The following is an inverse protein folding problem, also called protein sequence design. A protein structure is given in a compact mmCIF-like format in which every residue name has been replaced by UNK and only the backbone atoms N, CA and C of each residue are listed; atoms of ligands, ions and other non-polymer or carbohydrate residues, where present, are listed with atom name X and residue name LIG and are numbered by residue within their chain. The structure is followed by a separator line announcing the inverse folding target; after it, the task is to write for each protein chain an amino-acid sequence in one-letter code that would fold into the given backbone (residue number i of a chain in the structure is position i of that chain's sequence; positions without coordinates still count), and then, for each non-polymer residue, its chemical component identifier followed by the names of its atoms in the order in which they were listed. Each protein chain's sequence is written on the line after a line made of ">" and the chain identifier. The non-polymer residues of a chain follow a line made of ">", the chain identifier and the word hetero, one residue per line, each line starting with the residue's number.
data_IF_963097853832
#
_entry.id   IF_963097853832
#
_cell.length_a   1.000
_cell.length_b   1.000
_cell.length_c   1.000
_cell.angle_alpha   90.00
_cell.angle_beta   90.00
_cell.angle_gamma   90.00
#
_symmetry.space_group_name_H-M   'P 1'
#
loop_
_entity.id
_entity.type
_entity.pdbx_description
1 polymer ?
#
# COMPACT_ATOMS: atom_id res chain seq x y z
N UNK A 1 -19.07 -14.36 7.22
CA UNK A 1 -20.52 -13.13 7.41
C UNK A 1 -21.16 -12.72 6.18
N UNK A 2 -22.30 -12.80 6.31
CA UNK A 2 -23.63 -12.56 5.28
C UNK A 2 -23.74 -10.95 5.40
N UNK A 3 -22.60 -10.21 5.67
CA UNK A 3 -23.33 -9.23 5.68
C UNK A 3 -22.49 -7.74 4.82
N UNK A 4 -21.73 -8.45 3.53
CA UNK A 4 -21.20 -7.26 2.71
C UNK A 4 -22.37 -6.74 1.84
N UNK A 5 -23.47 -7.49 1.85
CA UNK A 5 -24.66 -7.34 0.64
C UNK A 5 -24.80 -5.40 1.37
N UNK A 6 -25.19 -5.97 2.69
CA UNK A 6 -25.51 -4.53 3.38
C UNK A 6 -24.65 -2.96 3.11
N UNK A 7 -23.50 -3.58 2.96
CA UNK A 7 -22.62 -2.66 2.78
C UNK A 7 -22.30 -1.29 0.95
N UNK A 8 -22.07 -0.06 1.33
CA UNK A 8 -21.76 0.34 0.45
C UNK A 8 -20.68 -0.10 -0.58
N UNK A 9 -19.41 -0.60 0.71
CA UNK A 9 -17.93 -0.92 -0.39
C UNK A 9 -17.28 -2.13 0.89
N UNK A 10 -16.58 -2.41 0.04
CA UNK A 10 -16.06 -4.26 0.87
C UNK A 10 -14.98 -2.91 1.79
N UNK A 11 -14.50 -2.90 2.73
CA UNK A 11 -13.58 -2.27 3.35
C UNK A 11 -12.40 -3.12 3.66
N UNK A 12 -11.14 -2.78 3.17
CA UNK A 12 -10.06 -4.23 3.69
C UNK A 12 -8.95 -3.03 3.75
N UNK A 13 -8.01 -3.52 5.03
CA UNK A 13 -6.53 -2.87 5.53
C UNK A 13 -5.58 -3.79 4.45
N UNK A 14 -4.79 -3.16 3.70
CA UNK A 14 -4.20 -3.96 2.34
C UNK A 14 -3.05 -3.90 2.95
N UNK A 15 -2.28 -4.72 4.03
CA UNK A 15 -1.16 -5.06 4.57
C UNK A 15 -0.82 -6.48 4.02
N UNK A 16 -0.94 -6.48 3.06
CA UNK A 16 -0.35 -8.35 2.15
C UNK A 16 1.04 -8.23 2.09
N UNK A 17 1.48 -9.34 2.59
CA UNK A 17 3.11 -9.75 2.26
C UNK A 17 3.21 -10.24 1.03
N UNK A 18 3.95 -9.47 0.50
CA UNK A 18 4.48 -9.82 -1.15
C UNK A 18 5.86 -10.49 -1.04
N UNK A 19 6.75 -9.77 -0.21
CA UNK A 19 8.05 -10.06 -0.46
C UNK A 19 9.38 -10.07 0.76
N UNK A 20 10.04 -10.99 0.95
CA UNK A 20 10.77 -10.82 2.45
C UNK A 20 12.31 -10.43 1.89
N UNK A 21 12.13 -9.88 0.51
CA UNK A 21 13.68 -9.25 0.07
C UNK A 21 13.74 -8.03 0.67
N UNK A 22 15.02 -7.05 1.31
CA UNK A 22 15.26 -5.71 1.29
C UNK A 22 14.67 -4.80 0.48
N UNK A 23 14.77 -5.23 -1.00
CA UNK A 23 14.52 -4.51 -2.21
C UNK A 23 13.62 -5.07 -3.31
N UNK A 24 13.06 -5.16 -2.98
CA UNK A 24 11.87 -6.42 -3.76
C UNK A 24 11.64 -5.30 -5.08
N UNK A 25 11.94 -5.45 -6.32
CA UNK A 25 11.91 -4.77 -7.55
C UNK A 25 10.97 -4.61 -8.11
N UNK A 26 10.01 -3.54 -8.38
CA UNK A 26 8.24 -3.46 -8.91
C UNK A 26 7.76 -4.77 -9.43
N UNK A 27 8.38 -5.21 -10.48
CA UNK A 27 7.90 -6.40 -11.40
C UNK A 27 7.25 -7.54 -10.91
N UNK A 28 8.35 -7.75 -9.42
CA UNK A 28 8.04 -8.93 -8.85
C UNK A 28 6.93 -8.52 -7.39
N UNK A 29 6.73 -7.39 -7.38
CA UNK A 29 5.55 -7.28 -6.82
C UNK A 29 3.93 -6.96 -7.15
N UNK A 30 4.08 -7.07 -7.87
CA UNK A 30 3.42 -6.58 -9.23
C UNK A 30 2.79 -8.14 -9.83
N UNK A 31 3.44 -8.95 -10.11
CA UNK A 31 3.05 -10.26 -10.15
C UNK A 31 2.56 -10.56 -9.08
N UNK A 32 2.83 -10.49 -7.97
CA UNK A 32 2.64 -10.68 -6.68
C UNK A 32 1.11 -10.50 -6.01
N UNK A 33 0.92 -9.14 -6.76
CA UNK A 33 -0.49 -8.31 -6.67
C UNK A 33 -1.19 -9.69 -7.38
N UNK A 34 -1.04 -9.83 -8.11
CA UNK A 34 -1.96 -10.62 -9.91
C UNK A 34 -2.62 -11.74 -8.60
N UNK A 35 -2.46 -12.52 -7.71
CA UNK A 35 -2.60 -13.21 -6.72
C UNK A 35 -3.67 -12.12 -6.26
N UNK A 36 -4.09 -11.56 -5.52
CA UNK A 36 -4.69 -10.66 -4.55
C UNK A 36 -5.80 -9.86 -5.11
N UNK A 37 -5.51 -9.28 -6.67
CA UNK A 37 -6.20 -8.76 -7.41
C UNK A 37 -7.22 -9.51 -7.77
N UNK A 38 -6.96 -11.14 -8.30
CA UNK A 38 -7.79 -12.27 -8.55
C UNK A 38 -9.03 -12.38 -8.01
N UNK A 39 -8.07 -12.58 -6.54
CA UNK A 39 -8.88 -13.22 -5.57
C UNK A 39 -9.97 -11.86 -5.12
N UNK A 40 -9.68 -10.66 -4.86
CA UNK A 40 -10.37 -9.64 -4.37
C UNK A 40 -11.34 -8.96 -5.62
N UNK A 41 -11.16 -9.32 -6.89
CA UNK A 41 -12.23 -8.99 -8.36
C UNK A 41 -13.18 -10.21 -7.67
N UNK A 42 -12.83 -11.68 -7.65
CA UNK A 42 -13.89 -12.74 -7.61
C UNK A 42 -14.82 -12.34 -6.30
N UNK A 43 -14.43 -11.70 -5.18
CA UNK A 43 -14.89 -11.58 -3.71
C UNK A 43 -16.20 -10.13 -4.29
N UNK A 44 -15.20 -9.19 -4.73
CA UNK A 44 -16.29 -8.12 -5.01
C UNK A 44 -17.47 -8.56 -6.15
N UNK A 45 -17.37 -9.63 -7.22
CA UNK A 45 -18.41 -9.75 -7.72
C UNK A 45 -19.09 -10.37 -7.12
N UNK A 46 -18.65 -11.48 -6.31
CA UNK A 46 -19.53 -12.48 -5.65
C UNK A 46 -20.90 -11.69 -4.85
N UNK A 47 -20.36 -9.95 -4.26
CA UNK A 47 -21.23 -9.60 -3.25
C UNK A 47 -21.69 -7.98 -4.02
N UNK A 48 -21.59 -8.22 -5.45
CA UNK A 48 -21.53 -7.03 -6.25
C UNK A 48 -21.61 -5.91 -5.19
N UNK A 49 -20.45 -5.64 -4.85
CA UNK A 49 -19.38 -4.39 -4.11
C UNK A 49 -17.78 -3.82 -4.32
N UNK A 50 -17.88 -3.41 -4.72
CA UNK A 50 -16.49 -2.88 -4.84
C UNK A 50 -15.86 -2.66 -3.72
N UNK A 51 -14.36 -2.75 -3.87
CA UNK A 51 -13.33 -3.28 -2.80
C UNK A 51 -12.74 -1.43 -2.54
N UNK A 52 -12.59 -1.25 -1.14
CA UNK A 52 -11.72 0.21 -0.62
C UNK A 52 -10.73 -0.48 -0.08
N UNK A 53 -9.89 0.37 -0.12
CA UNK A 53 -8.49 -0.01 0.69
C UNK A 53 -8.57 0.92 2.39
N UNK A 54 -9.09 0.38 2.74
CA UNK A 54 -9.64 0.99 4.33
C UNK A 54 -7.77 2.01 4.80
N UNK A 55 -7.13 1.17 4.21
CA UNK A 55 -5.44 1.51 5.08
C UNK A 55 -5.02 0.54 3.80
N UNK A 56 -3.75 1.64 3.27
CA UNK A 56 -2.62 1.22 2.53
C UNK A 56 -1.77 1.65 2.58
N UNK A 57 -0.09 0.77 2.70
CA UNK A 57 0.99 1.95 3.61
C UNK A 57 2.04 1.07 3.41
N UNK A 58 3.29 1.14 3.28
CA UNK A 58 4.80 0.71 3.10
C UNK A 58 5.64 1.88 3.92
N UNK A 59 6.26 0.77 5.14
CA UNK A 59 7.69 1.27 5.60
C UNK A 59 8.63 1.58 4.84
N UNK A 60 9.47 3.03 5.62
CA UNK A 60 10.48 3.20 4.60
C UNK A 60 11.63 2.24 4.94
N UNK A 61 11.49 1.32 5.02
CA UNK A 61 12.69 -0.03 5.60
C UNK A 61 12.80 -1.01 4.34
N UNK A 62 13.83 -1.59 4.90
CA UNK A 62 14.25 -2.91 4.21
C UNK A 62 13.38 -3.95 4.57
N UNK A 63 12.48 -4.54 3.35
CA UNK A 63 11.90 -5.65 3.47
C UNK A 63 10.18 -4.90 4.17
N UNK A 64 10.16 -3.52 3.43
CA UNK A 64 8.89 -2.93 3.34
C UNK A 64 7.81 -3.86 2.95
N UNK A 65 7.49 -4.73 1.83
CA UNK A 65 6.87 -5.47 1.20
C UNK A 65 6.40 -6.65 2.29
N UNK A 66 7.06 -7.14 2.93
CA UNK A 66 6.68 -8.31 4.17
C UNK A 66 5.84 -8.32 4.60
N UNK A 67 6.20 -8.91 6.25
CA UNK A 67 5.06 -8.89 7.12
C UNK A 67 4.58 -7.57 8.45
N UNK A 68 4.12 -6.68 7.27
CA UNK A 68 4.35 -5.50 8.57
C UNK A 68 3.95 -5.46 9.61
N UNK A 69 3.25 -6.30 10.47
CA UNK A 69 3.32 -6.39 11.94
C UNK A 69 4.42 -7.03 12.61
N UNK A 70 5.50 -7.14 11.95
CA UNK A 70 6.33 -7.59 12.29
C UNK A 70 7.31 -6.46 12.19
N UNK A 71 7.88 -5.91 10.45
CA UNK A 71 8.49 -5.03 10.80
C UNK A 71 8.41 -3.92 11.77
N UNK A 72 7.28 -3.36 12.27
CA UNK A 72 6.85 -2.39 12.97
C UNK A 72 7.53 -2.83 14.67
N UNK A 73 7.66 -3.98 15.11
CA UNK A 73 7.89 -4.37 16.13
C UNK A 73 9.56 -4.09 16.26
N UNK A 74 10.48 -4.03 14.77
CA UNK A 74 11.89 -3.96 15.01
C UNK A 74 11.87 -2.66 14.21
N UNK A 75 11.48 -1.91 13.94
CA UNK A 75 11.88 -0.75 12.70
C UNK A 75 12.75 -0.17 13.14
N UNK A 76 12.73 0.54 13.99
CA UNK A 76 14.20 0.40 14.82
C UNK A 76 15.55 0.34 15.14
N UNK A 77 15.46 -1.27 14.52
CA UNK A 77 16.95 -1.83 14.15
C UNK A 77 16.87 -1.92 12.51
N UNK A 78 16.07 -1.88 11.85
CA UNK A 78 15.90 -2.09 10.20
C UNK A 78 16.40 -0.99 9.47
N UNK A 79 17.35 -1.06 8.90
CA UNK A 79 17.72 0.28 7.77
C UNK A 79 17.16 1.31 6.53
N UNK A 80 16.69 2.30 6.67
CA UNK A 80 16.07 3.40 5.71
C UNK A 80 16.19 2.75 4.67
N UNK A 81 15.04 2.69 4.00
CA UNK A 81 15.07 2.49 2.08
C UNK A 81 13.70 2.37 1.63
N UNK A 82 14.13 4.18 1.13
CA UNK A 82 12.78 4.71 0.43
C UNK A 82 12.45 3.84 -0.83
N UNK A 83 13.32 3.24 -1.63
CA UNK A 83 13.56 2.45 -2.86
C UNK A 83 12.16 1.46 -2.49
N UNK A 84 12.71 0.45 -1.81
CA UNK A 84 11.41 -0.17 -0.75
C UNK A 84 10.20 0.32 -1.11
N UNK A 85 9.78 1.47 -0.42
CA UNK A 85 9.04 2.36 -0.49
C UNK A 85 7.93 2.52 -1.12
N UNK A 86 9.12 3.34 -1.98
CA UNK A 86 8.40 3.72 -3.80
C UNK A 86 7.70 2.23 -4.56
N UNK A 87 8.73 1.16 -4.22
CA UNK A 87 8.49 0.09 -5.24
C UNK A 87 7.16 -0.76 -4.80
N UNK A 88 7.02 -0.29 -3.43
CA UNK A 88 5.86 -1.32 -3.18
C UNK A 88 3.97 -0.47 -3.19
N UNK A 89 4.52 0.60 -3.05
CA UNK A 89 3.34 1.73 -3.91
C UNK A 89 3.25 2.12 -5.22
N UNK A 90 4.50 1.91 -5.65
CA UNK A 90 4.22 1.51 -7.53
C UNK A 90 3.34 0.61 -7.84
N UNK A 91 4.06 -0.72 -7.58
CA UNK A 91 3.28 -1.81 -7.58
C UNK A 91 2.20 -1.88 -7.20
N UNK A 92 1.60 -1.58 -5.96
CA UNK A 92 0.52 -1.79 -5.21
C UNK A 92 -0.78 -1.09 -6.28
N UNK A 93 -0.08 0.64 -6.23
CA UNK A 93 -1.04 1.26 -7.61
C UNK A 93 -1.34 1.10 -9.21
N UNK A 94 -0.27 0.42 -9.46
CA UNK A 94 0.00 0.23 -10.79
C UNK A 94 -1.49 -1.39 -10.73
N UNK A 95 -1.45 -2.27 -9.77
CA UNK A 95 -2.10 -2.96 -10.19
C UNK A 95 -3.95 -3.25 -9.70
N UNK A 96 -3.84 -1.97 -9.02
CA UNK A 96 -5.40 -1.61 -9.47
C UNK A 96 -5.76 -0.85 -9.86
N UNK A 97 -5.24 0.46 -9.93
CA UNK A 97 -5.87 1.46 -10.95
C UNK A 97 -7.03 1.83 -11.86
N UNK A 98 -6.82 0.44 -12.61
CA UNK A 98 -7.12 0.15 -13.73
C UNK A 98 -8.33 -0.78 -13.38
N UNK A 99 -8.57 -1.39 -12.07
CA UNK A 99 -9.46 -2.49 -11.63
C UNK A 99 -11.05 -1.53 -11.19
N UNK A 100 -11.83 -1.79 -11.97
CA UNK A 100 -13.25 -1.26 -11.90
C UNK A 100 -14.13 -1.92 -10.88
N UNK A 101 -13.69 -2.98 -10.49
CA UNK A 101 -13.93 -2.95 -9.09
C UNK A 101 -13.31 -2.84 -7.53
N UNK A 102 -12.03 -2.16 -7.97
CA UNK A 102 -11.31 -1.04 -6.94
C UNK A 102 -12.08 0.73 -6.61
N UNK A 103 -12.47 0.69 -5.28
CA UNK A 103 -12.90 2.40 -5.33
C UNK A 103 -11.89 3.07 -4.65
N UNK A 104 -10.83 2.62 -4.57
CA UNK A 104 -9.29 3.49 -4.08
C UNK A 104 -9.24 3.15 -2.98
N UNK A 105 -8.69 3.54 -2.16
CA UNK A 105 -8.23 3.67 -0.65
C UNK A 105 -7.52 4.71 -0.07
N UNK A 106 -7.35 4.51 1.20
CA UNK A 106 -6.50 5.72 2.24
C UNK A 106 -5.09 5.28 2.23
N UNK A 107 -4.41 6.36 2.18
CA UNK A 107 -3.10 5.97 2.39
C UNK A 107 -2.71 6.04 3.92
N UNK A 108 -2.04 5.36 4.63
CA UNK A 108 -1.76 5.21 5.69
C UNK A 108 -0.12 4.90 6.07
N UNK A 109 0.06 6.13 6.20
CA UNK A 109 -0.17 7.51 6.52
C UNK A 109 0.45 8.43 6.25
N UNK A 110 -0.39 10.21 6.32
CA UNK A 110 0.78 11.18 5.99
C UNK A 110 0.79 12.16 7.12
N UNK A 111 1.57 12.70 7.72
CA UNK A 111 2.12 13.66 8.76
C UNK A 111 2.64 14.99 8.40
N UNK A 112 1.60 15.86 8.93
CA UNK A 112 1.63 17.28 8.95
C UNK A 112 3.30 17.74 9.77
N UNK A 113 3.20 19.22 9.13
CA UNK A 113 4.77 19.50 9.18
C UNK A 113 4.96 19.34 10.37
N UNK A 114 6.40 19.38 10.98
CA UNK A 114 6.95 19.42 12.29
C UNK A 114 6.21 18.36 13.09
N UNK A 115 5.92 17.33 12.08
CA UNK A 115 5.32 15.82 13.38
C UNK A 115 6.31 15.45 13.74
N UNK A 116 7.09 14.44 14.94
CA UNK A 116 7.87 13.72 15.27
C UNK A 116 8.99 13.80 14.75
N UNK A 117 9.87 13.11 14.99
CA UNK A 117 11.59 13.42 14.92
C UNK A 117 11.70 12.47 13.78
N UNK A 118 13.02 13.62 12.87
CA UNK A 118 13.47 13.45 11.74
C UNK A 118 13.87 12.05 11.81
N UNK A 119 14.56 11.50 12.12
CA UNK A 119 15.82 10.33 12.55
C UNK A 119 14.49 8.67 12.52
N UNK A 120 13.49 9.43 13.22
CA UNK A 120 11.80 8.10 13.17
C UNK A 120 11.24 8.53 11.99
N UNK A 121 10.67 9.33 10.80
CA UNK A 121 10.43 10.04 10.24
C UNK A 121 10.49 9.59 8.86
N UNK A 122 12.40 8.98 8.90
CA UNK A 122 13.11 8.46 7.83
C UNK A 122 12.51 7.04 7.08
N UNK A 123 12.29 6.16 8.44
CA UNK A 123 11.68 5.32 8.75
C UNK A 123 10.14 4.71 8.26
N UNK A 124 9.26 5.59 8.94
CA UNK A 124 7.85 5.68 8.86
C UNK A 124 7.33 5.62 7.70
N UNK A 125 5.65 5.33 7.68
CA UNK A 125 4.99 5.19 6.49
C UNK A 125 4.94 6.30 5.65
N UNK A 126 5.05 7.27 5.96
CA UNK A 126 4.71 8.89 5.05
C UNK A 126 5.78 9.45 4.04
N UNK A 127 4.95 8.81 3.34
CA UNK A 127 5.68 9.25 1.50
C UNK A 127 6.28 10.58 1.46
N UNK A 128 6.15 11.82 2.33
CA UNK A 128 6.34 12.75 2.34
C UNK A 128 8.41 13.05 2.60
N UNK A 129 8.68 13.89 1.54
CA UNK A 129 9.89 14.02 1.30
C UNK A 129 10.42 12.69 0.82
N UNK A 130 9.97 11.83 0.40
CA UNK A 130 10.68 10.42 0.57
C UNK A 130 10.18 10.34 -1.63
N UNK A 131 11.24 9.56 -2.08
CA UNK A 131 10.87 8.94 -3.44
C UNK A 131 9.47 8.63 -3.81
N UNK A 132 8.79 8.09 -2.51
CA UNK A 132 7.36 7.30 -2.67
C UNK A 132 6.57 9.08 -2.99
N UNK A 133 6.91 9.87 -2.76
CA UNK A 133 5.84 10.96 -2.65
C UNK A 133 5.73 11.20 -4.53
N UNK A 134 6.97 11.37 -5.40
CA UNK A 134 7.07 11.26 -6.43
C UNK A 134 6.14 10.20 -7.01
N UNK A 135 6.09 9.00 -6.66
CA UNK A 135 5.43 7.67 -7.17
C UNK A 135 3.64 8.10 -7.28
N UNK A 136 3.23 8.75 -5.81
CA UNK A 136 2.02 8.79 -5.31
C UNK A 136 1.53 10.18 -6.73
N UNK A 137 2.33 11.31 -6.66
CA UNK A 137 1.93 11.87 -7.45
C UNK A 137 1.64 11.80 -8.88
N UNK A 138 2.69 10.65 -9.68
CA UNK A 138 2.22 10.41 -10.72
C UNK A 138 1.08 9.92 -10.73
N UNK A 139 0.70 8.46 -9.87
CA UNK A 139 -0.83 7.83 -9.91
C UNK A 139 -2.25 8.76 -9.45
N UNK A 140 -1.85 9.61 -8.46
CA UNK A 140 -2.93 10.35 -8.43
C UNK A 140 -2.79 11.91 -9.51
N UNK A 141 -2.02 12.06 -9.86
CA UNK A 141 -1.71 13.40 -11.00
C UNK A 141 -2.91 12.72 -12.77
N UNK A 142 -3.06 10.96 -12.43
CA UNK A 142 -3.64 10.64 -13.62
C UNK A 142 -5.25 11.12 -13.74
N UNK A 143 -5.79 11.44 -12.49
CA UNK A 143 -6.78 11.09 -12.29
C UNK A 143 -7.77 12.18 -12.73
N UNK A 144 -7.07 13.62 -13.92
CA UNK A 144 -8.17 14.39 -14.42
C UNK A 144 -8.87 15.45 -13.59
N UNK A 145 -9.00 15.58 -12.13
CA UNK A 145 -9.32 16.63 -11.41
C UNK A 145 -9.30 17.63 -11.73
#
# INVERSE_FOLDING_TARGET
>A
MPFWDALDFIGISSYFPLSDMDTPPKLLLSYRWGKHVKKLRKFSQKWDRKILFTEYGYLSVDGAAGKTWKLEKVVHDLDVNEQAQANGYDALLGSFWDEDFWAGGFLWKWFPEGYGREDRMKKEYTPKNKKAASVLSKWYGKSGI
#
